data_IF_402555677802
#
_entry.id   IF_402555677802
#
_cell.length_a   1.000
_cell.length_b   1.000
_cell.length_c   1.000
_cell.angle_alpha   90.00
_cell.angle_beta   90.00
_cell.angle_gamma   90.00
#
_symmetry.space_group_name_H-M   'P 1'
#
loop_
_entity.id
_entity.type
_entity.pdbx_description
1 polymer ?
#
# COMPACT_ATOMS: atom_id res chain seq x y z
N UNK A 1 -54.25 32.04 -10.47
CA UNK A 1 -52.85 32.78 -11.69
C UNK A 1 -52.53 32.72 -12.85
N UNK A 2 -52.27 31.23 -13.00
CA UNK A 2 -51.84 30.92 -14.20
C UNK A 2 -53.03 31.22 -15.53
N UNK A 3 -54.21 30.42 -15.16
CA UNK A 3 -55.29 30.48 -16.41
C UNK A 3 -54.91 31.98 -16.64
N UNK A 4 -55.32 33.09 -16.62
CA UNK A 4 -54.72 34.87 -16.74
C UNK A 4 -53.70 34.85 -17.70
N UNK A 5 -52.56 34.29 -17.59
CA UNK A 5 -51.26 34.06 -18.28
C UNK A 5 -51.24 33.58 -19.49
N UNK A 6 -51.91 32.48 -19.66
CA UNK A 6 -52.76 31.61 -20.52
C UNK A 6 -53.35 32.08 -22.05
N UNK A 7 -54.24 33.66 -21.16
CA UNK A 7 -55.24 34.13 -22.11
C UNK A 7 -54.61 35.32 -22.38
N UNK A 8 -53.22 35.81 -22.13
CA UNK A 8 -52.82 37.13 -22.44
C UNK A 8 -51.72 36.89 -23.70
N UNK A 9 -51.32 35.42 -23.57
CA UNK A 9 -50.70 34.83 -24.99
C UNK A 9 -51.11 34.55 -26.24
N UNK A 10 -52.48 34.30 -25.95
CA UNK A 10 -53.97 33.66 -26.94
C UNK A 10 -53.86 31.83 -27.06
N UNK A 11 -53.26 32.15 -26.50
CA UNK A 11 -52.43 30.21 -26.48
C UNK A 11 -53.58 29.38 -25.41
N UNK A 12 -54.40 28.11 -26.17
CA UNK A 12 -55.09 27.13 -25.31
C UNK A 12 -54.23 26.32 -24.27
N UNK A 13 -54.66 25.51 -23.24
CA UNK A 13 -54.50 24.88 -22.81
C UNK A 13 -53.33 23.93 -22.94
N UNK A 14 -53.75 22.89 -24.62
CA UNK A 14 -53.81 22.25 -25.01
C UNK A 14 -51.92 22.52 -25.98
N UNK A 15 -52.38 23.59 -26.66
CA UNK A 15 -50.92 24.63 -26.78
C UNK A 15 -50.28 24.81 -26.12
N UNK A 16 -49.98 25.18 -24.83
CA UNK A 16 -49.47 25.36 -23.58
C UNK A 16 -48.32 23.93 -23.51
N UNK A 17 -49.50 22.67 -23.17
CA UNK A 17 -48.89 21.55 -22.96
C UNK A 17 -47.89 20.98 -23.96
N UNK A 18 -48.65 21.49 -25.72
CA UNK A 18 -47.60 20.89 -26.37
C UNK A 18 -46.18 21.45 -26.45
N UNK A 19 -46.23 22.65 -26.24
CA UNK A 19 -45.30 23.66 -26.55
C UNK A 19 -44.47 22.78 -25.56
N UNK A 20 -44.37 23.18 -24.39
CA UNK A 20 -43.79 22.52 -23.16
C UNK A 20 -43.16 20.97 -23.37
N UNK A 21 -44.16 20.68 -24.12
CA UNK A 21 -43.80 18.92 -24.15
C UNK A 21 -42.78 18.61 -25.77
N UNK A 22 -42.87 19.60 -26.78
CA UNK A 22 -41.82 19.74 -27.37
C UNK A 22 -40.32 20.90 -27.13
N UNK A 23 -40.58 21.48 -26.44
CA UNK A 23 -39.36 22.44 -25.47
C UNK A 23 -38.68 20.80 -25.00
N UNK A 24 -39.21 20.49 -24.18
CA UNK A 24 -38.98 19.09 -23.34
C UNK A 24 -38.42 17.75 -24.27
N UNK A 25 -38.58 17.95 -25.83
CA UNK A 25 -37.96 16.86 -26.67
C UNK A 25 -36.86 17.33 -26.75
N UNK A 26 -36.31 18.65 -26.94
CA UNK A 26 -35.36 19.50 -27.77
C UNK A 26 -34.25 19.40 -26.71
N UNK A 27 -34.56 19.62 -24.98
CA UNK A 27 -33.73 19.74 -24.28
C UNK A 27 -33.38 18.32 -23.71
N UNK A 28 -33.82 17.19 -23.62
CA UNK A 28 -33.75 16.07 -23.11
C UNK A 28 -32.40 15.40 -23.88
N UNK A 29 -32.64 15.54 -25.31
CA UNK A 29 -31.41 14.87 -26.02
C UNK A 29 -30.08 15.74 -25.46
N UNK A 30 -30.33 17.36 -25.58
CA UNK A 30 -29.14 18.12 -25.26
C UNK A 30 -28.39 18.13 -23.73
N UNK A 31 -29.58 17.26 -22.73
CA UNK A 31 -28.52 17.23 -21.65
C UNK A 31 -27.70 15.97 -21.14
N UNK A 32 -28.40 15.18 -22.20
CA UNK A 32 -27.74 13.71 -22.89
C UNK A 32 -26.51 13.72 -22.93
N UNK A 33 -26.72 14.16 -24.35
CA UNK A 33 -25.20 14.67 -24.90
C UNK A 33 -24.39 15.52 -23.84
N UNK A 34 -24.51 16.13 -22.94
CA UNK A 34 -23.73 17.11 -21.82
C UNK A 34 -23.01 15.86 -20.72
N UNK A 35 -23.92 14.42 -20.43
CA UNK A 35 -23.73 13.28 -19.47
C UNK A 35 -22.57 12.89 -20.76
N UNK A 36 -23.20 12.40 -21.67
CA UNK A 36 -21.97 11.42 -22.51
C UNK A 36 -20.71 12.26 -23.04
N UNK A 37 -20.70 13.51 -22.91
CA UNK A 37 -19.18 14.17 -23.14
C UNK A 37 -18.56 13.56 -21.97
N UNK A 38 -18.91 14.00 -20.75
CA UNK A 38 -18.27 13.80 -19.42
C UNK A 38 -18.22 12.15 -19.18
N UNK A 39 -18.78 11.58 -20.15
CA UNK A 39 -18.38 9.62 -19.60
C UNK A 39 -16.95 9.71 -20.70
N UNK A 40 -17.31 10.51 -21.59
CA UNK A 40 -15.87 10.50 -22.63
C UNK A 40 -14.59 10.44 -21.59
N UNK A 41 -14.80 12.10 -21.42
CA UNK A 41 -13.92 12.57 -21.17
C UNK A 41 -13.21 11.72 -19.78
N UNK A 42 -13.71 11.19 -18.89
CA UNK A 42 -13.84 10.21 -18.17
C UNK A 42 -12.84 8.98 -18.46
N UNK A 43 -13.40 8.39 -19.53
CA UNK A 43 -13.02 7.18 -20.34
C UNK A 43 -11.29 7.69 -20.76
N UNK A 44 -11.46 8.77 -21.25
CA UNK A 44 -10.12 9.29 -22.19
C UNK A 44 -9.17 9.24 -20.88
N UNK A 45 -9.41 9.92 -19.95
CA UNK A 45 -8.66 10.52 -18.71
C UNK A 45 -8.05 9.31 -18.26
N UNK A 46 -9.20 7.84 -18.07
CA UNK A 46 -8.73 6.69 -17.86
C UNK A 46 -7.72 5.74 -18.97
N UNK A 47 -7.88 5.56 -20.26
CA UNK A 47 -6.97 5.36 -20.73
C UNK A 47 -5.25 6.14 -20.66
N UNK A 48 -5.13 7.62 -20.95
CA UNK A 48 -4.52 8.30 -20.13
C UNK A 48 -3.29 7.81 -19.27
N UNK A 49 -3.71 7.52 -18.13
CA UNK A 49 -3.04 7.14 -17.17
C UNK A 49 -2.79 5.68 -17.35
N UNK A 50 -3.27 4.84 -17.60
CA UNK A 50 -3.50 3.62 -18.33
C UNK A 50 -2.01 3.24 -19.54
N UNK A 51 -2.26 4.82 -20.28
CA UNK A 51 -1.12 4.90 -21.25
C UNK A 51 0.54 5.38 -20.60
N UNK A 52 0.12 5.93 -19.61
CA UNK A 52 1.00 6.44 -18.77
C UNK A 52 1.77 5.42 -17.70
N UNK A 53 0.86 4.09 -17.07
CA UNK A 53 1.94 3.68 -16.38
C UNK A 53 2.51 2.05 -17.66
N UNK A 54 1.92 1.97 -18.79
CA UNK A 54 2.66 0.81 -19.33
C UNK A 54 3.98 2.20 -20.16
N UNK A 55 4.37 3.54 -20.57
CA UNK A 55 4.87 4.19 -20.71
C UNK A 55 6.39 4.58 -19.56
N UNK A 56 5.76 3.48 -17.91
CA UNK A 56 6.85 3.63 -17.00
C UNK A 56 8.21 2.29 -17.68
N UNK A 57 9.46 2.82 -17.38
CA UNK A 57 10.56 2.28 -17.86
C UNK A 57 10.49 0.97 -16.99
N UNK A 58 10.44 -0.83 -17.15
CA UNK A 58 10.97 -1.88 -16.13
C UNK A 58 11.71 -1.24 -15.94
N UNK A 59 11.60 -1.37 -14.34
CA UNK A 59 12.95 -1.47 -13.88
C UNK A 59 14.12 -3.09 -14.10
N UNK A 60 14.85 -3.05 -14.58
CA UNK A 60 15.66 -3.70 -15.40
C UNK A 60 15.79 -4.81 -14.22
N UNK A 61 15.68 -6.09 -15.00
CA UNK A 61 15.77 -7.57 -14.46
C UNK A 61 17.38 -7.44 -13.55
N UNK A 62 16.97 -7.26 -12.38
CA UNK A 62 18.04 -7.03 -11.33
C UNK A 62 18.89 -8.56 -11.66
N UNK A 63 20.31 -8.56 -12.05
CA UNK A 63 20.79 -10.00 -12.57
C UNK A 63 21.63 -10.03 -11.84
N UNK A 64 21.60 -11.41 -11.23
CA UNK A 64 21.82 -12.44 -10.26
C UNK A 64 23.68 -12.05 -10.57
N UNK A 65 23.95 -11.16 -9.98
CA UNK A 65 25.44 -11.33 -9.99
C UNK A 65 26.26 -10.91 -8.65
N UNK A 66 25.96 -12.07 -8.05
CA UNK A 66 26.60 -12.72 -6.65
C UNK A 66 27.62 -13.32 -6.69
N UNK A 67 28.86 -12.20 -6.49
CA UNK A 67 29.79 -12.85 -5.67
C UNK A 67 29.80 -11.90 -4.39
N UNK A 68 29.23 -13.11 -3.69
CA UNK A 68 29.46 -12.63 -2.42
C UNK A 68 30.93 -13.37 -1.33
N UNK A 69 31.12 -11.77 -0.74
CA UNK A 69 32.13 -12.01 -0.18
C UNK A 69 31.74 -13.23 1.14
N UNK A 70 32.45 -14.10 1.52
CA UNK A 70 32.10 -15.13 2.68
C UNK A 70 32.85 -14.32 3.75
N UNK A 71 32.07 -13.42 4.59
CA UNK A 71 32.67 -12.55 5.71
C UNK A 71 31.90 -13.45 6.76
N UNK A 72 32.60 -14.19 7.93
CA UNK A 72 32.25 -14.63 9.09
C UNK A 72 31.37 -14.07 9.87
N UNK A 73 30.21 -14.63 9.53
CA UNK A 73 28.39 -13.81 10.09
C UNK A 73 28.32 -13.09 11.18
N UNK A 74 29.40 -13.01 12.54
CA UNK A 74 29.60 -12.51 13.19
C UNK A 74 29.80 -11.11 13.56
N UNK A 75 30.77 -10.73 12.44
CA UNK A 75 31.35 -9.57 11.94
C UNK A 75 31.01 -8.13 11.34
N UNK A 76 29.86 -8.68 10.31
CA UNK A 76 29.54 -7.94 9.41
C UNK A 76 28.37 -7.76 9.52
N UNK A 77 28.06 -6.13 9.37
CA UNK A 77 26.48 -5.78 9.69
C UNK A 77 25.37 -6.24 8.39
N UNK A 78 24.79 -6.40 9.12
CA UNK A 78 23.46 -7.21 8.44
C UNK A 78 22.51 -5.76 7.67
N UNK A 79 22.51 -4.86 8.52
CA UNK A 79 22.46 -3.14 7.69
C UNK A 79 23.45 -2.32 7.50
N UNK A 80 23.39 -1.85 6.61
CA UNK A 80 25.07 -0.72 6.64
C UNK A 80 24.52 0.71 5.94
N UNK A 81 24.19 1.46 6.19
CA UNK A 81 23.54 2.88 5.49
C UNK A 81 25.09 3.50 5.53
N UNK A 82 25.89 3.91 4.73
CA UNK A 82 27.13 4.77 4.38
C UNK A 82 26.90 6.06 3.91
N UNK A 83 27.08 7.13 4.76
CA UNK A 83 27.17 8.55 3.93
C UNK A 83 25.44 9.02 2.95
N UNK A 84 24.36 8.60 3.78
CA UNK A 84 23.39 8.54 2.95
C UNK A 84 23.11 9.94 2.73
N UNK A 85 22.45 10.58 1.39
CA UNK A 85 21.81 11.55 1.38
C UNK A 85 20.53 11.45 0.24
N UNK A 86 19.74 11.81 0.41
CA UNK A 86 18.15 11.49 -0.44
C UNK A 86 17.25 12.84 -0.75
N UNK A 87 17.29 12.32 -1.41
CA UNK A 87 15.85 13.72 -1.72
C UNK A 87 14.95 12.95 -3.07
N UNK A 88 13.56 13.12 -2.61
CA UNK A 88 12.36 12.63 -4.43
C UNK A 88 12.84 13.45 -4.80
N UNK A 89 12.35 12.79 -6.02
CA UNK A 89 12.29 13.44 -7.70
C UNK A 89 11.65 14.97 -7.75
N UNK A 90 10.67 14.33 -7.36
CA UNK A 90 9.33 16.24 -7.23
C UNK A 90 10.05 17.08 -5.89
N UNK A 91 10.71 16.98 -5.34
CA UNK A 91 11.37 18.01 -4.00
C UNK A 91 12.51 18.07 -4.06
N UNK A 92 12.96 19.28 -4.55
CA UNK A 92 14.16 19.28 -4.26
C UNK A 92 15.20 19.61 -3.23
N UNK A 93 14.04 19.54 -1.81
CA UNK A 93 14.93 19.06 -0.53
C UNK A 93 15.22 18.15 -0.14
N UNK A 94 16.44 17.96 0.52
CA UNK A 94 17.04 16.72 0.97
C UNK A 94 15.81 15.89 2.00
N UNK A 95 15.79 15.02 2.24
CA UNK A 95 14.78 14.46 3.45
C UNK A 95 15.91 14.07 4.35
N UNK A 96 17.12 13.32 3.46
CA UNK A 96 18.35 12.13 4.84
C UNK A 96 19.44 13.51 4.02
N UNK A 97 20.31 13.07 5.01
CA UNK A 97 21.91 14.11 5.45
C UNK A 97 22.79 13.36 5.69
N UNK A 98 23.63 12.96 4.96
CA UNK A 98 24.95 12.09 5.35
C UNK A 98 24.18 11.12 6.55
N UNK A 99 23.03 10.57 6.67
CA UNK A 99 22.93 9.25 7.21
C UNK A 99 24.09 7.91 7.31
N UNK A 100 24.36 7.78 8.75
CA UNK A 100 25.38 6.79 8.49
C UNK A 100 25.20 5.96 9.63
N UNK A 101 24.46 4.58 9.50
CA UNK A 101 24.78 3.54 10.66
C UNK A 101 24.71 2.37 10.61
N UNK A 102 25.21 1.15 11.69
CA UNK A 102 25.23 0.22 11.04
C UNK A 102 24.01 -1.04 11.88
N UNK A 103 23.69 -1.85 11.73
CA UNK A 103 23.10 -2.86 12.14
C UNK A 103 23.51 -3.79 11.98
N UNK A 104 23.72 -4.97 13.54
CA UNK A 104 24.44 -5.94 13.29
C UNK A 104 23.45 -7.56 13.33
N UNK A 105 23.24 -8.61 13.06
CA UNK A 105 22.53 -9.71 13.53
C UNK A 105 21.95 -9.66 14.70
N UNK A 106 20.59 -9.98 14.93
CA UNK A 106 20.16 -9.71 16.48
C UNK A 106 19.77 -8.81 17.39
N UNK A 107 19.91 -7.53 16.65
CA UNK A 107 20.33 -6.31 17.01
C UNK A 107 18.50 -5.31 16.90
N UNK A 108 18.18 -4.99 17.97
CA UNK A 108 16.92 -4.35 17.98
C UNK A 108 17.14 -2.85 17.61
N UNK A 109 17.19 -2.35 16.77
CA UNK A 109 17.33 -0.40 16.26
C UNK A 109 15.98 0.06 16.42
N UNK A 110 15.69 1.13 17.42
CA UNK A 110 14.32 2.53 17.02
C UNK A 110 14.98 3.52 16.17
N UNK A 111 14.06 3.56 15.41
CA UNK A 111 14.72 5.20 14.70
C UNK A 111 13.76 5.92 15.57
N UNK A 112 14.17 7.13 16.57
CA UNK A 112 13.29 8.54 16.68
C UNK A 112 13.80 9.25 16.05
N UNK A 113 12.36 10.13 16.14
CA UNK A 113 12.38 11.07 15.15
C UNK A 113 10.63 11.65 15.36
N UNK A 114 10.65 13.50 14.72
CA UNK A 114 9.33 14.18 14.59
C UNK A 114 8.93 13.42 13.41
N UNK A 115 7.19 13.77 12.95
CA UNK A 115 6.83 13.45 11.87
C UNK A 115 7.29 14.33 10.85
N UNK A 116 7.89 13.29 9.39
CA UNK A 116 8.47 13.91 8.47
C UNK A 116 10.23 13.93 8.74
N UNK A 117 11.05 13.45 9.78
CA UNK A 117 12.14 13.49 9.93
C UNK A 117 12.54 12.36 9.38
N UNK A 118 11.82 11.84 8.14
CA UNK A 118 12.35 10.52 7.09
C UNK A 118 13.22 9.51 7.61
N UNK A 119 12.26 8.99 8.91
CA UNK A 119 11.82 7.59 9.33
C UNK A 119 11.71 6.30 7.74
N UNK A 120 10.57 6.44 7.59
CA UNK A 120 9.27 5.71 6.34
C UNK A 120 10.52 5.75 5.19
N UNK A 121 11.17 6.84 5.28
CA UNK A 121 12.25 6.99 3.82
C UNK A 121 13.39 6.10 4.19
N UNK A 122 13.99 6.00 5.56
CA UNK A 122 15.05 5.24 5.16
C UNK A 122 14.59 3.62 5.35
N UNK A 123 13.02 3.46 5.10
CA UNK A 123 12.78 1.79 5.21
C UNK A 123 12.29 1.95 4.15
N UNK A 124 12.24 2.76 3.06
CA UNK A 124 12.16 2.62 1.66
C UNK A 124 13.48 2.52 0.89
N UNK A 125 14.20 3.24 1.70
CA UNK A 125 15.99 2.73 1.13
C UNK A 125 16.15 0.97 1.41
N UNK A 126 15.86 1.17 2.37
CA UNK A 126 16.10 -0.44 3.18
C UNK A 126 15.78 -1.53 2.44
N UNK A 127 14.43 -1.05 1.80
CA UNK A 127 13.65 -2.16 0.91
C UNK A 127 13.84 -2.14 -0.22
N UNK A 128 14.83 -1.33 -0.65
CA UNK A 128 15.41 -0.96 -2.50
C UNK A 128 14.28 -0.67 -3.30
N UNK A 129 13.27 0.04 -2.31
CA UNK A 129 12.26 0.82 -3.36
C UNK A 129 12.69 2.32 -4.19
N UNK A 130 13.39 2.82 -3.65
CA UNK A 130 14.40 4.33 -3.38
C UNK A 130 15.91 3.83 -4.26
N UNK A 131 16.70 4.68 -5.09
CA UNK A 131 18.20 4.65 -4.60
C UNK A 131 18.86 5.94 -4.21
N UNK A 132 19.58 5.77 -3.21
CA UNK A 132 19.89 7.07 -2.77
C UNK A 132 20.71 7.95 -3.78
N UNK A 133 20.29 9.38 -3.48
CA UNK A 133 21.22 9.73 -4.68
C UNK A 133 23.22 10.40 -4.51
N UNK A 134 23.28 9.80 -3.22
CA UNK A 134 24.86 10.03 -2.33
C UNK A 134 24.84 8.86 -1.69
N UNK A 135 26.03 8.12 -1.17
CA UNK A 135 26.22 7.08 -0.56
C UNK A 135 25.49 5.52 -0.81
N UNK A 136 25.66 4.66 0.08
CA UNK A 136 25.34 3.53 0.22
C UNK A 136 24.19 2.76 1.22
N UNK A 137 22.98 1.61 0.68
CA UNK A 137 22.68 1.40 1.87
C UNK A 137 22.50 -0.30 0.98
N UNK A 138 23.06 -0.64 2.26
CA UNK A 138 23.65 -2.54 1.95
C UNK A 138 22.92 -3.47 3.48
N UNK A 139 22.82 -4.58 2.68
CA UNK A 139 21.81 -5.47 3.22
C UNK A 139 22.40 -6.45 2.91
N UNK A 140 23.08 -7.26 4.15
CA UNK A 140 24.09 -8.54 3.93
C UNK A 140 25.42 -8.06 3.14
N UNK A 141 26.16 -6.96 3.07
CA UNK A 141 26.98 -6.66 2.30
C UNK A 141 26.59 -6.10 0.87
N UNK A 142 24.96 -6.38 0.42
CA UNK A 142 24.50 -6.01 -1.05
C UNK A 142 24.05 -4.68 -0.83
N UNK A 143 23.89 -3.85 -2.12
CA UNK A 143 22.95 -3.22 -1.99
C UNK A 143 21.26 -3.52 -2.49
N UNK A 144 21.17 -2.93 -1.64
CA UNK A 144 19.60 -3.06 -1.59
C UNK A 144 18.80 -2.60 -2.39
N UNK A 145 19.04 -2.04 -3.32
CA UNK A 145 18.36 -0.97 -4.24
C UNK A 145 18.62 -2.85 -5.55
N UNK A 146 19.65 -3.36 -5.57
CA UNK A 146 20.03 -4.43 -6.34
C UNK A 146 19.12 -5.54 -5.63
N UNK A 147 18.79 -5.92 -5.16
CA UNK A 147 18.35 -7.20 -4.35
C UNK A 147 16.79 -7.54 -5.09
N UNK A 148 17.29 -8.70 -5.72
CA UNK A 148 16.24 -9.34 -6.23
C UNK A 148 14.67 -9.18 -5.54
N UNK A 149 13.33 -8.66 -6.49
CA UNK A 149 11.93 -9.20 -5.92
C UNK A 149 11.89 -10.44 -5.26
N UNK A 150 11.98 -11.72 -5.99
CA UNK A 150 12.09 -12.81 -5.21
C UNK A 150 12.64 -12.93 -4.01
N UNK A 151 13.91 -12.60 -3.72
CA UNK A 151 14.54 -12.60 -2.68
C UNK A 151 13.93 -12.02 -1.32
N UNK A 152 13.36 -10.58 -1.76
CA UNK A 152 12.85 -9.82 -0.72
C UNK A 152 12.09 -10.37 0.27
N UNK A 153 11.07 -10.95 -0.10
CA UNK A 153 9.99 -11.55 0.86
C UNK A 153 10.35 -12.81 1.99
N UNK A 154 11.64 -13.17 1.43
CA UNK A 154 12.38 -13.78 2.49
C UNK A 154 13.56 -13.05 3.18
N UNK A 155 13.90 -12.18 3.10
CA UNK A 155 14.40 -11.37 3.19
C UNK A 155 13.85 -10.21 4.03
N UNK A 156 12.82 -9.85 4.00
CA UNK A 156 12.22 -8.12 4.90
C UNK A 156 10.74 -8.67 5.34
N UNK A 157 10.22 -8.31 6.49
CA UNK A 157 9.05 -8.40 6.55
C UNK A 157 8.97 -6.68 7.03
N UNK A 158 7.89 -6.16 6.57
CA UNK A 158 7.36 -5.05 6.68
C UNK A 158 6.29 -4.31 6.69
N UNK A 159 5.95 -3.69 8.07
CA UNK A 159 4.66 -4.10 8.74
C UNK A 159 4.43 -2.19 8.69
N UNK A 160 3.46 -1.89 7.77
CA UNK A 160 3.25 -0.37 7.74
C UNK A 160 2.38 -0.07 8.80
N UNK A 161 2.44 1.31 8.83
CA UNK A 161 1.05 1.89 9.64
C UNK A 161 -0.41 1.78 9.69
N UNK A 162 -0.31 1.83 8.11
CA UNK A 162 -1.58 1.32 7.75
C UNK A 162 -1.95 -0.01 6.97
N UNK A 163 -2.56 -0.75 7.21
CA UNK A 163 -3.63 -1.85 6.87
C UNK A 163 -3.98 -2.22 5.83
N UNK A 164 -3.12 -2.33 4.32
CA UNK A 164 -3.45 -2.54 3.29
C UNK A 164 -4.15 -4.03 2.65
N UNK A 165 -5.90 -3.66 2.48
CA UNK A 165 -6.49 -5.02 2.44
C UNK A 165 -6.15 -5.70 1.17
N UNK A 166 -6.08 -7.48 0.99
CA UNK A 166 -6.31 -7.23 -0.49
C UNK A 166 -8.04 -8.52 -0.10
N UNK A 167 -8.62 -8.52 -1.15
CA UNK A 167 -9.47 -9.34 -1.68
C UNK A 167 -9.09 -10.65 -1.14
N UNK A 168 -10.30 -11.04 -0.61
CA UNK A 168 -10.51 -12.83 0.04
C UNK A 168 -10.45 -13.63 0.83
N UNK A 169 -9.99 -14.53 1.26
CA UNK A 169 -9.89 -14.80 3.12
C UNK A 169 -8.75 -14.38 4.02
N UNK A 170 -9.08 -14.79 4.92
CA UNK A 170 -7.86 -14.27 6.08
C UNK A 170 -6.89 -14.69 5.63
N UNK A 171 -6.53 -15.85 5.67
CA UNK A 171 -5.42 -17.15 4.76
C UNK A 171 -4.70 -16.00 3.71
N UNK A 172 -5.58 -15.45 3.20
CA UNK A 172 -4.78 -14.47 1.99
C UNK A 172 -4.50 -13.42 2.30
N UNK A 173 -5.32 -12.88 3.25
CA UNK A 173 -4.63 -11.43 4.03
C UNK A 173 -2.93 -11.90 4.46
N UNK A 174 -2.66 -13.09 4.81
CA UNK A 174 -1.50 -13.73 5.77
C UNK A 174 -0.71 -13.68 4.67
N UNK A 175 -1.05 -14.88 3.45
CA UNK A 175 -0.42 -15.20 2.15
C UNK A 175 0.24 -14.31 1.15
N UNK A 176 -0.65 -13.34 0.88
CA UNK A 176 -0.80 -12.64 -0.29
C UNK A 176 -1.00 -13.51 -1.80
N UNK A 177 -1.75 -14.72 -1.50
CA UNK A 177 -2.24 -15.69 -2.80
C UNK A 177 -0.90 -16.28 -2.69
N UNK A 178 -0.18 -16.37 -2.08
CA UNK A 178 1.34 -17.57 -2.48
C UNK A 178 1.28 -18.68 -1.42
N UNK A 179 0.58 -19.49 -2.50
CA UNK A 179 0.45 -21.08 -2.25
C UNK A 179 1.53 -21.86 -1.44
N UNK A 180 2.82 -21.53 -2.06
CA UNK A 180 3.72 -22.03 -1.29
C UNK A 180 3.87 -22.16 0.24
N UNK A 181 3.10 -21.32 1.30
CA UNK A 181 2.77 -21.47 2.70
C UNK A 181 1.54 -22.67 2.87
N UNK A 182 2.25 -23.31 3.78
CA UNK A 182 1.29 -24.00 4.15
C UNK A 182 0.10 -23.75 5.71
N UNK A 183 -0.73 -24.78 6.10
CA UNK A 183 -1.56 -23.94 6.99
C UNK A 183 -1.02 -23.84 8.44
N UNK A 184 0.02 -24.66 8.18
CA UNK A 184 0.83 -24.93 9.67
C UNK A 184 1.70 -23.46 9.74
N UNK A 185 2.58 -22.78 8.76
CA UNK A 185 2.87 -21.91 8.86
C UNK A 185 2.48 -20.10 9.02
N UNK A 186 1.21 -20.52 8.24
CA UNK A 186 0.17 -19.60 8.68
C UNK A 186 -0.33 -19.18 9.94
N UNK A 187 -0.39 -20.69 10.65
CA UNK A 187 -1.21 -20.45 12.06
C UNK A 187 -0.08 -19.83 12.68
N UNK A 188 1.01 -20.59 12.62
CA UNK A 188 2.27 -20.27 13.44
C UNK A 188 2.60 -18.37 13.07
N UNK A 189 2.28 -18.08 11.97
CA UNK A 189 2.28 -16.94 12.45
C UNK A 189 1.63 -15.87 12.50
N UNK A 190 0.47 -15.99 12.81
CA UNK A 190 -1.10 -15.53 13.16
C UNK A 190 -0.69 -15.83 15.24
N UNK A 191 0.12 -17.08 15.31
CA UNK A 191 0.30 -17.35 17.30
C UNK A 191 1.40 -16.14 17.41
N UNK A 192 2.52 -15.77 16.18
CA UNK A 192 3.28 -15.06 16.78
C UNK A 192 2.63 -13.40 16.86
N UNK A 193 1.88 -13.47 15.98
CA UNK A 193 1.37 -12.05 16.38
C UNK A 193 0.18 -11.55 17.20
N UNK A 194 -0.61 -12.72 18.04
CA UNK A 194 -1.11 -13.29 18.78
C UNK A 194 -2.77 -12.98 18.72
N UNK A 195 -2.66 -13.50 17.11
CA UNK A 195 -4.20 -13.34 16.20
C UNK A 195 -4.80 -14.90 16.26
N UNK A 196 -4.26 -16.19 16.30
CA UNK A 196 -4.51 -17.19 16.24
C UNK A 196 -6.08 -17.80 16.81
N UNK A 197 -6.14 -17.48 17.83
CA UNK A 197 -7.19 -18.07 18.76
C UNK A 197 -7.93 -17.06 18.96
N UNK A 198 -8.16 -15.93 18.04
CA UNK A 198 -9.55 -14.85 17.38
C UNK A 198 -9.83 -15.36 16.49
N UNK A 199 -8.81 -16.03 15.17
CA UNK A 199 -9.68 -16.34 14.13
C UNK A 199 -10.24 -17.69 13.65
N UNK A 200 -9.50 -18.12 14.94
CA UNK A 200 -10.06 -19.54 14.83
C UNK A 200 -11.63 -19.28 15.77
N UNK A 201 -11.87 -18.73 16.28
CA UNK A 201 -13.54 -18.01 16.81
C UNK A 201 -14.64 -17.49 15.83
N UNK A 202 -13.70 -17.50 14.47
CA UNK A 202 -14.84 -16.72 12.79
C UNK A 202 -15.37 -17.94 12.67
N UNK A 203 -16.39 -17.72 12.39
CA UNK A 203 -17.22 -19.06 11.76
C UNK A 203 -16.38 -19.96 10.89
N UNK A 204 -16.09 -19.59 9.77
CA UNK A 204 -15.03 -20.14 8.84
C UNK A 204 -13.43 -20.40 9.10
N UNK A 205 -13.11 -19.20 10.41
CA UNK A 205 -11.83 -19.61 10.76
C UNK A 205 -11.09 -18.98 9.65
N UNK A 206 -9.84 -19.40 8.94
CA UNK A 206 -8.99 -18.94 8.14
C UNK A 206 -9.52 -18.97 7.13
N UNK A 207 -10.78 -19.54 6.32
CA UNK A 207 -11.36 -19.13 5.34
C UNK A 207 -12.65 -18.54 5.40
N UNK A 208 -12.67 -17.46 6.43
CA UNK A 208 -12.96 -16.76 6.43
C UNK A 208 -13.10 -15.52 5.79
N UNK A 209 -13.99 -15.23 4.83
CA UNK A 209 -13.75 -14.21 3.62
C UNK A 209 -13.60 -12.48 4.62
N UNK A 210 -12.87 -12.01 4.28
CA UNK A 210 -12.45 -10.57 5.48
C UNK A 210 -13.15 -9.39 4.71
N UNK A 211 -14.03 -9.40 5.31
CA UNK A 211 -15.00 -7.81 5.07
C UNK A 211 -14.32 -6.85 5.99
N UNK A 212 -14.45 -5.51 5.71
CA UNK A 212 -13.75 -4.24 7.15
C UNK A 212 -14.35 -4.73 8.23
N UNK A 213 -15.16 -5.41 8.68
CA UNK A 213 -15.95 -5.79 10.27
C UNK A 213 -15.76 -6.90 11.09
N UNK A 214 -14.78 -7.56 10.15
CA UNK A 214 -14.29 -8.56 10.95
C UNK A 214 -13.34 -8.37 11.99
N UNK A 215 -12.71 -7.55 11.79
CA UNK A 215 -11.60 -7.61 12.70
C UNK A 215 -11.76 -5.86 12.85
N UNK A 216 -11.21 -5.56 14.27
CA UNK A 216 -11.08 -4.40 15.35
C UNK A 216 -9.85 -3.76 14.54
N UNK A 217 -9.18 -2.59 14.38
CA UNK A 217 -7.95 -1.57 14.15
C UNK A 217 -6.82 -2.34 14.35
N UNK A 218 -7.16 -2.66 16.02
CA UNK A 218 -5.19 -2.97 16.34
C UNK A 218 -5.67 -4.71 15.74
N UNK A 219 -6.68 -5.46 15.71
CA UNK A 219 -6.81 -6.59 15.08
C UNK A 219 -5.77 -6.99 13.69
N UNK A 220 -6.66 -5.33 12.75
CA UNK A 220 -5.71 -5.66 11.46
C UNK A 220 -4.88 -5.00 11.61
N UNK A 221 -4.04 -4.53 12.65
CA UNK A 221 -2.53 -4.65 12.99
C UNK A 221 -1.63 -5.63 12.75
N UNK A 222 -2.21 -6.42 14.28
CA UNK A 222 -1.64 -7.58 14.41
C UNK A 222 -1.77 -8.87 13.16
N UNK A 223 -3.08 -8.74 12.11
CA UNK A 223 -2.60 -9.41 10.92
C UNK A 223 -1.53 -8.81 10.31
N UNK A 224 -1.59 -7.92 9.77
CA UNK A 224 -0.09 -7.09 9.62
C UNK A 224 1.28 -7.88 9.95
N UNK A 225 1.39 -8.11 11.26
CA UNK A 225 1.96 -8.78 11.80
C UNK A 225 2.74 -10.05 11.25
N UNK A 226 1.27 -10.68 11.16
CA UNK A 226 0.91 -12.25 10.64
C UNK A 226 1.60 -12.14 9.21
N UNK A 227 1.41 -11.44 8.47
CA UNK A 227 1.72 -11.40 6.88
C UNK A 227 3.66 -11.09 6.77
N UNK A 228 4.33 -10.23 7.57
CA UNK A 228 5.45 -9.89 7.52
C UNK A 228 5.80 -11.22 8.44
N UNK A 229 5.39 -11.85 9.40
CA UNK A 229 6.64 -12.99 9.96
C UNK A 229 5.98 -14.17 8.84
N UNK A 230 4.92 -14.41 8.31
CA UNK A 230 5.04 -16.06 7.70
C UNK A 230 5.78 -16.53 6.33
N UNK A 231 6.78 -15.31 6.03
CA UNK A 231 8.04 -15.80 5.23
C UNK A 231 9.28 -16.18 6.36
N UNK A 232 8.78 -15.74 7.24
CA UNK A 232 10.19 -15.97 8.27
C UNK A 232 11.30 -14.94 7.86
N UNK A 233 11.09 -13.91 7.47
CA UNK A 233 12.17 -12.84 7.36
C UNK A 233 13.08 -12.67 7.99
N UNK A 234 14.47 -12.50 7.18
CA UNK A 234 15.51 -12.05 8.56
C UNK A 234 15.76 -10.47 9.33
N UNK A 235 15.06 -9.80 8.77
CA UNK A 235 14.75 -8.35 8.65
C UNK A 235 13.63 -8.01 8.89
N UNK A 236 13.20 -7.65 10.08
CA UNK A 236 11.90 -7.00 10.37
C UNK A 236 11.93 -5.47 10.81
N UNK A 237 10.87 -4.92 9.73
CA UNK A 237 10.89 -3.56 9.60
C UNK A 237 9.64 -2.71 10.04
N UNK A 238 9.07 -2.48 11.47
CA UNK A 238 8.16 -1.75 11.74
C UNK A 238 7.92 -0.45 11.97
N UNK A 239 7.11 -0.04 11.03
CA UNK A 239 6.53 1.65 11.16
C UNK A 239 5.42 1.85 11.85
N UNK A 240 5.67 2.66 13.11
CA UNK A 240 4.61 3.21 13.70
C UNK A 240 3.66 2.20 14.14
N UNK A 241 3.96 1.03 14.43
CA UNK A 241 2.99 -0.28 15.02
C UNK A 241 2.99 0.27 16.68
N UNK A 242 3.11 1.07 17.13
CA UNK A 242 2.80 1.27 18.63
C UNK A 242 1.91 1.99 19.52
N UNK A 243 1.20 2.34 18.67
CA UNK A 243 0.04 3.36 19.33
C UNK A 243 -1.16 2.49 19.82
N UNK A 244 -1.28 1.61 19.04
CA UNK A 244 -2.69 0.89 19.58
C UNK A 244 -2.71 -0.55 20.56
N UNK A 245 -1.07 -0.81 21.01
CA UNK A 245 -0.72 -2.57 21.04
C UNK A 245 -0.98 -2.00 22.82
N UNK A 246 -0.78 -1.18 22.93
CA UNK A 246 -0.42 -1.03 24.55
C UNK A 246 -2.24 -1.00 25.74
N UNK A 247 -3.48 -1.04 24.77
CA UNK A 247 -4.78 -1.00 25.57
C UNK A 247 -5.34 -2.12 25.72
N UNK A 248 -4.49 -3.50 25.36
CA UNK A 248 -5.51 -4.93 25.72
C UNK A 248 -4.20 -5.34 26.70
N UNK A 249 -3.14 -5.22 27.32
CA UNK A 249 -2.56 -5.38 28.17
C UNK A 249 -2.70 -5.01 30.05
N UNK A 250 -3.56 -4.28 29.84
CA UNK A 250 -4.74 -3.72 30.89
C UNK A 250 -5.62 -4.92 31.74
N UNK A 251 -6.02 -5.64 31.37
CA UNK A 251 -6.71 -6.64 32.05
C UNK A 251 -6.02 -7.93 32.44
#
# INVERSE_FOLDING_TARGET
GNAKVLTLFGMSAGTAVAVINYISQIFTPVESLGMEIQTIQSAIAGVHRINEFYALEELPERVRNLETPVATEEETPFVELQNVTFAYEDDSRKILHHLSFQVYPGEQVTLSGRTGAGKSTVFKLLLGLYQPGEGKVLIQGRDAFQIPENEKRSLYGYVEQTFHRVPGTVKDQITLYDDSFTMEEVREAARIAGLDATIEQLEKGYDMLCTSEIFSQGQWQLLSIARAAVAKPKLLLLDEITANLDAQRSE
#
